data_IF_418474753055
#
_entry.id   IF_418474753055
#
_cell.length_a   1.000
_cell.length_b   1.000
_cell.length_c   1.000
_cell.angle_alpha   90.00
_cell.angle_beta   90.00
_cell.angle_gamma   90.00
#
_symmetry.space_group_name_H-M   'P 1'
#
loop_
_entity.id
_entity.type
_entity.pdbx_description
1 polymer ?
#
# COMPACT_ATOMS: atom_id res chain seq x y z
N UNK A 1 11.48 -20.30 31.42
CA UNK A 1 11.25 -19.96 29.79
C UNK A 1 10.77 -18.26 29.80
N UNK A 2 11.69 -17.82 29.20
CA UNK A 2 11.55 -16.13 28.72
C UNK A 2 10.41 -16.17 27.34
N UNK A 3 9.19 -15.84 27.38
CA UNK A 3 8.45 -15.57 26.21
C UNK A 3 8.89 -14.75 25.03
N UNK A 4 9.24 -14.67 24.27
CA UNK A 4 9.76 -14.02 23.14
C UNK A 4 8.60 -12.94 23.29
N UNK A 5 9.06 -11.54 22.82
CA UNK A 5 7.57 -10.72 22.80
C UNK A 5 7.85 -10.33 21.17
N UNK A 6 6.69 -9.71 20.50
CA UNK A 6 6.57 -9.60 18.88
C UNK A 6 6.15 -8.12 19.14
N UNK A 7 6.15 -7.17 18.87
CA UNK A 7 5.62 -6.15 18.41
C UNK A 7 5.69 -5.33 17.34
N UNK A 8 4.67 -4.45 16.78
CA UNK A 8 4.70 -3.76 15.99
C UNK A 8 4.90 -2.44 16.16
N UNK A 9 6.13 -2.14 15.11
CA UNK A 9 7.18 -1.19 15.42
C UNK A 9 6.84 0.51 14.05
N UNK A 10 5.99 -0.45 13.79
CA UNK A 10 5.43 0.62 12.34
C UNK A 10 4.38 0.36 11.42
N UNK A 11 3.73 1.04 11.42
CA UNK A 11 2.20 0.84 9.90
C UNK A 11 2.59 1.33 9.18
N UNK A 12 2.31 1.21 7.76
CA UNK A 12 2.18 1.95 6.50
C UNK A 12 0.59 1.30 5.47
N UNK A 13 0.27 2.15 5.26
CA UNK A 13 -0.89 1.48 4.41
C UNK A 13 -1.23 2.58 3.05
N UNK A 14 -1.88 1.98 1.98
CA UNK A 14 -2.09 2.66 1.06
C UNK A 14 -3.76 1.86 -0.30
N UNK A 15 -4.70 2.31 0.26
CA UNK A 15 -5.88 1.83 -0.01
C UNK A 15 -7.13 2.79 -0.59
N UNK A 16 -7.91 2.21 -0.67
CA UNK A 16 -9.35 3.08 -1.33
C UNK A 16 -9.48 4.06 -0.72
N UNK A 17 -9.56 4.06 1.05
CA UNK A 17 -10.29 5.22 1.52
C UNK A 17 -8.69 6.62 1.61
N UNK A 18 -7.59 5.96 1.70
CA UNK A 18 -6.62 7.02 2.04
C UNK A 18 -4.69 6.42 1.25
N UNK A 19 -4.17 7.38 1.34
CA UNK A 19 -2.91 6.81 1.05
C UNK A 19 -1.96 6.99 2.33
N UNK A 20 -2.22 6.94 3.35
CA UNK A 20 -1.73 6.68 4.83
C UNK A 20 -3.09 6.06 6.17
N UNK A 21 -1.73 5.96 6.83
CA UNK A 21 -2.68 5.31 7.89
C UNK A 21 -3.56 6.21 8.56
N UNK A 22 -3.48 7.39 9.16
CA UNK A 22 -4.02 8.61 10.01
C UNK A 22 -5.11 8.91 8.34
N UNK A 23 -5.10 9.15 7.37
CA UNK A 23 -6.26 9.22 6.79
C UNK A 23 -6.80 8.33 6.32
N UNK A 24 -6.81 6.99 6.38
CA UNK A 24 -7.55 5.87 5.90
C UNK A 24 -8.40 5.97 7.18
N UNK A 25 -7.57 5.67 8.62
CA UNK A 25 -8.80 5.53 9.84
C UNK A 25 -9.50 6.53 10.32
N UNK A 26 -9.40 8.13 9.76
CA UNK A 26 -10.09 9.01 9.67
C UNK A 26 -11.76 8.57 9.37
N UNK A 27 -11.28 8.36 8.01
CA UNK A 27 -12.40 7.78 6.92
C UNK A 27 -13.28 6.68 7.19
N UNK A 28 -12.17 5.79 7.73
CA UNK A 28 -12.72 4.71 8.33
C UNK A 28 -14.11 4.71 9.16
N UNK A 29 -13.54 5.33 10.58
CA UNK A 29 -14.39 5.72 11.86
C UNK A 29 -15.62 6.76 11.17
N UNK A 30 -15.31 7.59 10.19
CA UNK A 30 -16.39 7.92 9.98
C UNK A 30 -17.45 7.32 8.97
N UNK A 31 -16.99 5.99 8.86
CA UNK A 31 -17.55 5.07 8.05
C UNK A 31 -17.85 5.70 6.52
N UNK A 32 -16.59 6.47 5.95
CA UNK A 32 -16.99 6.67 3.99
C UNK A 32 -16.32 5.16 3.97
N UNK A 33 -17.04 5.13 2.54
CA UNK A 33 -17.08 3.77 1.09
C UNK A 33 -15.58 4.79 0.42
N UNK A 34 -14.66 3.29 0.19
CA UNK A 34 -13.68 3.69 -0.57
C UNK A 34 -14.13 2.99 -2.31
N UNK A 35 -15.59 2.35 -2.03
CA UNK A 35 -16.16 2.11 -3.49
C UNK A 35 -16.69 3.02 -4.17
N UNK A 36 -16.50 3.00 -5.88
CA UNK A 36 -17.11 3.80 -6.40
C UNK A 36 -16.86 3.57 -8.00
N UNK A 37 -17.37 4.33 -8.90
CA UNK A 37 -17.36 3.68 -9.92
C UNK A 37 -15.55 4.17 -10.36
N UNK A 38 -15.37 2.40 -11.35
CA UNK A 38 -13.99 2.48 -11.87
C UNK A 38 -13.87 3.12 -12.98
N UNK A 39 -12.50 3.75 -12.43
CA UNK A 39 -11.82 5.26 -13.57
C UNK A 39 -10.36 4.70 -14.14
N UNK A 40 -10.03 3.76 -13.77
CA UNK A 40 -8.68 3.15 -14.41
C UNK A 40 -8.81 2.51 -15.55
N UNK A 41 -9.86 2.21 -16.32
CA UNK A 41 -10.37 1.69 -17.67
C UNK A 41 -11.94 1.97 -18.11
N UNK A 42 -11.94 1.71 -19.56
CA UNK A 42 -13.65 1.46 -19.58
C UNK A 42 -14.45 0.34 -19.34
N UNK A 43 -15.21 0.52 -18.64
CA UNK A 43 -16.18 -0.78 -18.33
C UNK A 43 -17.68 -0.37 -18.87
N UNK A 44 -17.94 0.01 -20.22
CA UNK A 44 -19.23 0.12 -20.62
C UNK A 44 -20.00 -1.18 -21.08
N UNK A 45 -18.82 -2.15 -21.34
CA UNK A 45 -19.08 -3.81 -21.21
C UNK A 45 -19.08 -4.68 -20.67
N UNK A 46 -18.82 -4.34 -19.52
CA UNK A 46 -18.78 -4.87 -17.93
C UNK A 46 -20.48 -4.73 -17.10
N UNK A 47 -20.10 -6.30 -16.53
CA UNK A 47 -21.74 -6.34 -15.57
C UNK A 47 -21.10 -5.20 -14.00
N UNK A 48 -19.99 -5.05 -13.86
CA UNK A 48 -19.76 -4.71 -12.83
C UNK A 48 -18.56 -3.27 -12.83
N UNK A 49 -19.10 -1.95 -12.44
CA UNK A 49 -18.56 -0.66 -13.04
C UNK A 49 -17.90 -0.08 -11.60
N UNK A 50 -18.10 -0.56 -10.70
CA UNK A 50 -17.30 -0.06 -9.29
C UNK A 50 -16.55 -1.37 -8.73
N UNK A 51 -15.66 -0.11 -8.25
CA UNK A 51 -13.86 -1.49 -7.16
C UNK A 51 -13.76 -0.40 -6.32
N UNK A 52 -13.12 -0.80 -5.37
CA UNK A 52 -12.19 0.65 -4.60
C UNK A 52 -10.75 -0.04 -4.85
N UNK A 53 -10.49 1.45 -5.38
CA UNK A 53 -9.67 1.95 -6.50
C UNK A 53 -8.68 2.67 -5.69
N UNK A 54 -7.17 3.31 -5.64
CA UNK A 54 -6.24 3.38 -4.73
C UNK A 54 -6.52 5.16 -5.92
N UNK A 55 -6.68 6.32 -4.88
CA UNK A 55 -6.98 7.36 -5.49
C UNK A 55 -5.30 8.36 -5.12
N UNK A 56 -4.91 9.03 -6.58
CA UNK A 56 -4.16 10.28 -6.19
C UNK A 56 -2.78 9.35 -6.00
N UNK A 57 -2.26 8.33 -6.41
CA UNK A 57 -1.27 7.84 -6.35
C UNK A 57 -0.55 7.67 -7.95
N UNK A 58 0.45 8.17 -7.94
CA UNK A 58 1.17 8.46 -9.13
C UNK A 58 2.67 7.37 -8.89
N UNK A 59 2.98 6.59 -8.94
CA UNK A 59 3.88 5.36 -9.05
C UNK A 59 5.25 6.38 -10.25
N UNK A 60 5.38 6.63 -11.21
CA UNK A 60 5.94 7.34 -11.77
C UNK A 60 6.45 8.14 -11.35
N UNK A 61 5.83 9.31 -10.48
CA UNK A 61 6.23 10.72 -10.00
C UNK A 61 6.81 9.89 -8.72
N UNK A 62 6.23 8.97 -8.03
CA UNK A 62 6.75 8.52 -6.88
C UNK A 62 8.36 7.53 -6.62
N UNK A 63 8.69 7.46 -7.71
CA UNK A 63 9.74 5.81 -7.80
C UNK A 63 10.61 6.06 -8.52
N UNK A 64 10.01 7.27 -10.08
CA UNK A 64 10.90 7.58 -11.31
C UNK A 64 10.72 6.14 -12.31
N UNK A 65 10.04 7.08 -13.73
CA UNK A 65 9.79 6.16 -14.73
C UNK A 65 10.43 4.72 -15.20
N UNK A 66 11.64 4.94 -14.60
CA UNK A 66 12.59 4.08 -15.19
C UNK A 66 12.40 2.34 -14.10
N UNK A 67 12.27 2.74 -12.83
CA UNK A 67 11.71 1.91 -11.91
C UNK A 67 10.24 1.44 -12.02
N UNK A 68 9.27 2.54 -12.24
CA UNK A 68 7.68 1.78 -12.06
C UNK A 68 7.23 1.09 -13.68
N UNK A 69 8.10 1.65 -14.28
CA UNK A 69 7.63 0.53 -15.76
C UNK A 69 8.34 -0.74 -15.92
N UNK A 70 9.02 -1.07 -15.02
CA UNK A 70 9.45 -2.27 -14.61
C UNK A 70 8.15 -3.16 -13.86
N UNK A 71 7.83 -2.50 -13.09
CA UNK A 71 6.80 -3.40 -11.79
C UNK A 71 5.61 -3.05 -12.59
N UNK A 72 4.49 -4.05 -12.04
CA UNK A 72 3.26 -3.73 -11.54
C UNK A 72 2.69 -2.88 -10.69
N UNK A 73 1.30 -2.82 -10.53
CA UNK A 73 0.83 -1.76 -9.97
C UNK A 73 0.52 -2.36 -8.28
N UNK A 74 0.51 -3.84 -8.22
CA UNK A 74 0.49 -4.18 -6.57
C UNK A 74 2.06 -4.22 -6.41
N UNK A 75 3.10 -4.15 -6.76
CA UNK A 75 4.32 -3.87 -5.97
C UNK A 75 4.32 -2.41 -5.81
N UNK A 76 3.70 -1.40 -6.74
CA UNK A 76 4.16 0.16 -6.45
C UNK A 76 3.78 0.20 -5.12
N UNK A 77 2.16 0.04 -5.17
CA UNK A 77 0.99 -0.35 -4.07
C UNK A 77 1.97 -0.72 -2.71
N UNK A 78 2.67 -1.47 -2.44
CA UNK A 78 3.39 -2.22 -1.68
C UNK A 78 4.83 -1.62 -1.14
N UNK A 79 5.51 -1.14 -2.16
CA UNK A 79 6.81 -0.64 -1.98
C UNK A 79 6.47 0.80 -1.15
N UNK A 80 5.15 1.25 -1.53
CA UNK A 80 5.08 2.65 -0.90
C UNK A 80 4.22 2.09 0.35
N UNK A 81 3.68 1.38 0.58
CA UNK A 81 2.99 1.72 2.11
C UNK A 81 4.30 0.59 2.81
N UNK A 82 5.48 -0.02 2.31
CA UNK A 82 5.91 -0.70 2.88
C UNK A 82 7.01 0.75 3.77
N UNK A 83 7.91 1.69 2.97
CA UNK A 83 8.21 2.52 2.92
C UNK A 83 7.29 3.50 4.31
N UNK A 84 6.37 3.70 4.13
CA UNK A 84 5.45 4.24 4.94
C UNK A 84 5.63 3.62 6.71
N UNK A 85 5.91 2.16 6.58
CA UNK A 85 6.16 1.39 7.83
C UNK A 85 7.19 1.45 8.26
N UNK A 86 8.54 1.79 7.65
CA UNK A 86 9.76 1.98 7.62
C UNK A 86 9.77 3.22 8.45
N UNK A 87 9.49 4.47 8.18
CA UNK A 87 9.74 5.70 8.26
C UNK A 87 8.92 5.76 9.72
N UNK A 88 8.02 4.97 10.19
CA UNK A 88 6.74 5.13 11.14
C UNK A 88 7.53 4.38 12.40
N UNK A 89 8.27 3.28 12.08
CA UNK A 89 9.23 2.88 12.95
C UNK A 89 10.73 3.16 13.45
N UNK A 90 10.77 4.34 12.66
CA UNK A 90 12.20 5.63 12.19
C UNK A 90 13.47 4.38 11.80
N UNK A 91 13.74 3.34 11.21
CA UNK A 91 14.27 2.91 9.99
C UNK A 91 14.63 3.82 9.72
N UNK A 92 15.91 3.54 9.81
CA UNK A 92 16.75 4.41 8.29
C UNK A 92 16.93 3.75 6.48
N UNK A 93 15.70 4.37 6.11
CA UNK A 93 15.87 3.85 4.77
C UNK A 93 16.92 3.55 3.87
N UNK A 94 17.92 4.47 4.06
CA UNK A 94 19.00 4.49 3.20
C UNK A 94 20.54 3.68 3.57
N UNK A 95 20.17 3.43 4.71
CA UNK A 95 20.99 1.79 5.10
C UNK A 95 20.22 0.67 4.80
N UNK A 96 21.78 0.09 4.51
CA UNK A 96 21.26 -1.13 4.04
C UNK A 96 21.02 -2.68 5.46
N UNK A 97 19.56 -2.78 5.38
CA UNK A 97 19.78 -4.05 6.10
C UNK A 97 20.25 -4.76 6.15
N UNK A 98 20.85 -5.32 7.29
CA UNK A 98 21.57 -6.10 7.81
C UNK A 98 20.81 -8.30 7.50
N UNK A 99 21.31 -9.03 8.01
CA UNK A 99 20.60 -10.39 7.85
C UNK A 99 19.06 -10.55 8.94
N UNK A 100 19.75 -9.94 10.08
CA UNK A 100 18.56 -9.53 10.99
C UNK A 100 17.34 -9.42 10.41
N UNK A 101 16.84 -8.97 9.44
CA UNK A 101 15.94 -8.24 9.04
C UNK A 101 15.19 -9.42 7.82
N UNK A 102 13.79 -9.49 7.75
CA UNK A 102 13.02 -10.08 6.79
C UNK A 102 12.03 -9.53 5.76
N UNK A 103 11.96 -9.43 4.56
CA UNK A 103 10.31 -9.59 3.85
C UNK A 103 9.70 -10.50 3.79
N UNK A 104 8.30 -10.24 3.96
CA UNK A 104 7.13 -11.33 3.87
C UNK A 104 6.12 -10.57 3.22
N UNK A 105 5.74 -10.57 1.82
CA UNK A 105 5.23 -10.49 0.96
C UNK A 105 4.24 -11.48 0.89
N UNK A 106 2.67 -11.02 1.05
CA UNK A 106 1.59 -11.67 0.48
C UNK A 106 0.53 -11.64 -0.24
N UNK A 107 0.31 -12.09 -1.30
CA UNK A 107 -0.32 -11.27 -2.78
C UNK A 107 -1.81 -12.27 -2.54
N UNK A 108 -2.80 -12.05 -2.74
CA UNK A 108 -3.90 -12.55 -2.76
C UNK A 108 -4.22 -12.44 -4.48
N UNK A 109 -3.95 -13.33 -5.53
CA UNK A 109 -4.96 -12.87 -6.66
C UNK A 109 -5.96 -13.95 -6.53
N UNK A 110 -7.08 -12.90 -7.59
CA UNK A 110 -8.28 -13.21 -7.52
C UNK A 110 -8.58 -14.17 -8.57
N UNK A 111 -8.67 -15.33 -8.58
CA UNK A 111 -9.25 -16.62 -9.50
C UNK A 111 -10.27 -15.96 -10.64
#
# INVERSE_FOLDING_TARGET
MSKRRVVVSGLGTINPLGNNVSDSWEKLINGVSGIDFITSFDTENLPVKFAGEVKNFDAYEYMGKQHARKLDRSAHLSIYATEQALRDANFNTEERLGSNVGIVLVQELAA
#
